data_IF_768082024796
#
_entry.id   IF_768082024796
#
_cell.length_a   1.000
_cell.length_b   1.000
_cell.length_c   1.000
_cell.angle_alpha   90.00
_cell.angle_beta   90.00
_cell.angle_gamma   90.00
#
_symmetry.space_group_name_H-M   'P 1'
#
loop_
_entity.id
_entity.type
_entity.pdbx_description
1 polymer ?
#
# COMPACT_ATOMS: atom_id res chain seq x y z
N UNK A 1 -16.21 0.08 -50.06
CA UNK A 1 -15.72 -0.56 -48.70
C UNK A 1 -16.40 -0.50 -47.77
N UNK A 2 -17.20 -1.34 -46.80
CA UNK A 2 -18.04 -0.90 -45.86
C UNK A 2 -17.71 -0.43 -44.62
N UNK A 3 -18.78 0.56 -43.93
CA UNK A 3 -18.22 1.19 -42.93
C UNK A 3 -17.47 0.61 -41.57
N UNK A 4 -16.57 0.52 -40.94
CA UNK A 4 -16.23 0.44 -39.66
C UNK A 4 -17.08 0.03 -38.62
N UNK A 5 -17.84 -1.07 -38.25
CA UNK A 5 -19.11 -1.21 -36.72
C UNK A 5 -18.23 -0.11 -35.61
N UNK A 6 -19.48 0.23 -34.95
CA UNK A 6 -18.79 0.99 -33.59
C UNK A 6 -17.98 -0.30 -32.77
N UNK A 7 -18.07 -1.31 -32.62
CA UNK A 7 -17.13 -2.07 -31.95
C UNK A 7 -15.42 -2.00 -32.60
N UNK A 8 -15.28 -2.46 -33.95
CA UNK A 8 -14.33 -2.16 -34.46
C UNK A 8 -13.98 -0.78 -34.36
N UNK A 9 -14.04 0.22 -34.27
CA UNK A 9 -13.62 1.63 -34.39
C UNK A 9 -13.60 1.49 -32.45
N UNK A 10 -14.05 1.22 -31.69
CA UNK A 10 -13.35 0.86 -30.45
C UNK A 10 -12.66 0.68 -29.62
N UNK A 11 -12.23 -0.83 -30.33
CA UNK A 11 -11.26 -1.88 -30.26
C UNK A 11 -9.84 -0.90 -30.88
N UNK A 12 -10.22 -0.11 -32.29
CA UNK A 12 -8.86 0.48 -32.46
C UNK A 12 -7.92 1.28 -31.94
N UNK A 13 -9.02 2.08 -30.81
CA UNK A 13 -9.34 3.40 -30.07
C UNK A 13 -8.23 2.33 -28.96
N UNK A 14 -8.99 1.51 -28.48
CA UNK A 14 -8.45 0.89 -26.86
C UNK A 14 -7.23 0.17 -27.41
N UNK A 15 -6.69 -0.48 -28.38
CA UNK A 15 -5.62 -0.91 -28.59
C UNK A 15 -4.40 0.25 -28.89
N UNK A 16 -4.91 1.60 -29.07
CA UNK A 16 -3.97 2.40 -29.64
C UNK A 16 -2.71 2.37 -28.66
N UNK A 17 -2.72 2.65 -27.97
CA UNK A 17 -1.45 2.83 -26.31
C UNK A 17 -0.50 1.98 -26.62
N UNK A 18 -0.97 0.62 -26.21
CA UNK A 18 -0.28 -0.86 -26.50
C UNK A 18 0.16 -1.07 -27.36
N UNK A 19 -0.25 -0.41 -28.95
CA UNK A 19 0.19 -0.49 -30.46
C UNK A 19 1.70 0.16 -30.14
N UNK A 20 1.73 1.47 -29.75
CA UNK A 20 2.44 2.41 -29.90
C UNK A 20 3.41 2.26 -29.34
N UNK A 21 3.29 1.18 -27.69
CA UNK A 21 4.81 1.41 -27.15
C UNK A 21 4.87 0.18 -27.27
N UNK A 22 4.57 -1.17 -28.18
CA UNK A 22 4.69 -1.87 -28.41
C UNK A 22 6.35 -1.43 -29.65
N UNK A 23 5.23 -1.13 -30.87
CA UNK A 23 6.25 0.09 -31.70
C UNK A 23 7.84 0.64 -31.11
N UNK A 24 7.49 1.10 -29.90
CA UNK A 24 8.83 2.45 -29.50
C UNK A 24 9.43 1.06 -28.72
N UNK A 25 9.21 0.19 -28.78
CA UNK A 25 10.37 -0.96 -27.75
C UNK A 25 10.77 -1.72 -29.23
N UNK A 26 10.02 -1.85 -30.29
CA UNK A 26 10.48 -2.48 -31.59
C UNK A 26 12.04 -1.34 -31.79
N UNK A 27 11.24 -0.69 -32.13
CA UNK A 27 12.33 0.52 -32.53
C UNK A 27 13.34 0.85 -31.46
N UNK A 28 13.64 0.56 -30.36
CA UNK A 28 14.54 0.88 -29.34
C UNK A 28 13.85 2.22 -28.68
N UNK A 29 12.97 2.88 -28.75
CA UNK A 29 12.89 3.99 -28.14
C UNK A 29 12.80 3.69 -26.49
N UNK A 30 13.56 4.67 -26.22
CA UNK A 30 13.74 4.71 -24.37
C UNK A 30 12.09 5.56 -23.90
N UNK A 31 12.03 4.77 -22.96
CA UNK A 31 10.63 5.25 -22.22
C UNK A 31 10.93 7.10 -21.66
N UNK A 32 9.97 7.63 -22.04
CA UNK A 32 9.77 8.88 -21.06
C UNK A 32 8.74 9.04 -21.43
N UNK A 33 8.65 10.23 -19.84
CA UNK A 33 7.07 10.51 -19.58
C UNK A 33 6.57 11.41 -20.43
N UNK A 34 6.58 12.44 -21.61
CA UNK A 34 6.59 13.34 -22.19
C UNK A 34 6.15 12.43 -23.19
N UNK A 35 6.47 11.45 -23.94
CA UNK A 35 6.17 10.54 -25.07
C UNK A 35 5.17 9.79 -24.30
N UNK A 36 4.84 9.26 -23.22
CA UNK A 36 3.68 8.09 -22.76
C UNK A 36 2.41 9.77 -22.66
N UNK A 37 2.77 10.88 -22.17
CA UNK A 37 1.80 11.36 -22.16
C UNK A 37 1.11 12.02 -23.68
N UNK A 38 1.89 12.12 -24.70
CA UNK A 38 1.88 12.19 -26.26
C UNK A 38 0.91 11.65 -26.48
N UNK A 39 1.26 10.31 -26.48
CA UNK A 39 1.26 8.61 -26.53
C UNK A 39 -0.95 8.54 -26.42
N UNK A 40 -1.17 8.80 -24.62
CA UNK A 40 -2.07 8.84 -23.97
C UNK A 40 -3.67 10.29 -24.76
N UNK A 41 -2.77 10.97 -25.18
CA UNK A 41 -3.42 12.11 -25.87
C UNK A 41 -3.83 11.96 -27.00
N UNK A 42 -2.89 11.04 -27.93
CA UNK A 42 -3.31 10.52 -29.20
C UNK A 42 -4.31 9.62 -29.24
N UNK A 43 -4.37 8.40 -28.39
CA UNK A 43 -5.39 7.95 -28.64
C UNK A 43 -6.82 8.52 -28.20
N UNK A 44 -6.98 9.89 -27.25
CA UNK A 44 -8.05 10.43 -26.80
C UNK A 44 -8.69 11.03 -28.33
N UNK A 45 -7.55 11.30 -29.12
CA UNK A 45 -8.08 12.18 -30.09
C UNK A 45 -8.42 11.38 -31.00
N UNK A 46 -7.78 9.80 -31.44
CA UNK A 46 -8.63 8.80 -31.90
C UNK A 46 -9.71 8.49 -31.84
N UNK A 47 -9.74 8.11 -30.06
CA UNK A 47 -11.46 8.50 -29.76
C UNK A 47 -12.66 9.31 -29.99
N UNK A 48 -11.99 10.16 -29.61
CA UNK A 48 -12.94 11.70 -30.58
C UNK A 48 -13.62 11.36 -31.80
N UNK A 49 -12.36 11.16 -32.67
CA UNK A 49 -12.82 10.73 -34.17
C UNK A 49 -13.35 10.09 -34.70
N UNK A 50 -13.31 8.60 -33.63
CA UNK A 50 -13.81 7.39 -34.00
C UNK A 50 -15.52 7.20 -33.29
N UNK A 51 -15.95 8.28 -32.49
CA UNK A 51 -17.42 8.62 -31.94
C UNK A 51 -17.81 9.12 -32.91
N UNK A 52 -17.18 10.47 -33.48
CA UNK A 52 -17.82 11.53 -34.28
C UNK A 52 -18.02 10.92 -35.54
N UNK A 53 -17.47 10.41 -36.08
CA UNK A 53 -17.60 9.55 -37.23
C UNK A 53 -18.90 8.49 -37.10
N UNK A 54 -19.11 7.84 -35.94
CA UNK A 54 -20.13 7.16 -35.38
C UNK A 54 -21.36 7.71 -35.51
N UNK A 55 -21.47 8.51 -34.96
CA UNK A 55 -22.64 9.38 -34.68
C UNK A 55 -23.04 10.23 -36.01
N UNK A 56 -21.97 10.22 -37.10
CA UNK A 56 -22.72 11.00 -38.25
C UNK A 56 -23.11 10.16 -39.16
N UNK A 57 -22.83 9.39 -38.43
CA UNK A 57 -23.93 7.55 -39.64
C UNK A 57 -25.59 7.92 -39.04
N UNK A 58 -25.94 8.59 -38.24
CA UNK A 58 -27.13 8.91 -37.50
C UNK A 58 -27.42 8.44 -36.50
N UNK A 59 -28.52 7.76 -36.06
CA UNK A 59 -28.96 7.82 -34.36
C UNK A 59 -28.57 6.40 -34.27
N UNK A 60 -27.99 6.64 -33.04
CA UNK A 60 -27.73 5.34 -32.36
C UNK A 60 -28.45 4.73 -32.28
N UNK A 61 -28.66 3.38 -31.72
CA UNK A 61 -29.30 2.02 -30.76
C UNK A 61 -28.61 1.16 -30.48
N UNK A 62 -28.73 0.04 -30.24
CA UNK A 62 -28.60 -1.38 -29.60
C UNK A 62 -26.78 -1.36 -28.95
N UNK A 63 -25.79 -2.29 -29.40
CA UNK A 63 -24.21 -2.23 -29.06
C UNK A 63 -23.70 -0.65 -29.30
N UNK A 64 -24.38 0.31 -30.84
CA UNK A 64 -23.67 0.83 -30.77
C UNK A 64 -23.47 2.22 -29.83
N UNK A 65 -24.59 2.11 -29.38
CA UNK A 65 -24.73 3.52 -27.77
C UNK A 65 -23.64 3.19 -26.99
N UNK A 66 -23.39 1.85 -26.79
CA UNK A 66 -22.46 1.28 -25.68
C UNK A 66 -21.16 1.39 -26.50
N UNK A 67 -20.79 1.24 -27.59
CA UNK A 67 -19.09 1.34 -27.96
C UNK A 67 -19.08 3.04 -27.83
N UNK A 68 -20.09 3.68 -28.32
CA UNK A 68 -19.86 5.58 -28.29
C UNK A 68 -19.35 5.28 -27.16
N UNK A 69 -20.67 5.19 -26.01
CA UNK A 69 -20.33 5.53 -24.41
C UNK A 69 -19.02 5.48 -24.32
N UNK A 70 -18.40 4.46 -24.26
CA UNK A 70 -16.68 3.67 -24.39
C UNK A 70 -15.59 4.54 -24.87
N UNK A 71 -15.97 4.87 -26.19
CA UNK A 71 -15.15 5.55 -27.01
C UNK A 71 -15.43 7.29 -26.25
N UNK A 72 -16.70 7.70 -26.28
CA UNK A 72 -16.87 9.15 -25.67
C UNK A 72 -15.43 8.78 -24.26
N UNK A 73 -15.93 7.82 -23.12
CA UNK A 73 -14.80 7.79 -22.09
C UNK A 73 -13.45 7.64 -22.55
N UNK A 74 -13.22 7.51 -23.35
CA UNK A 74 -11.69 7.10 -23.69
C UNK A 74 -10.95 7.93 -24.21
N UNK A 75 -11.86 8.90 -24.66
CA UNK A 75 -11.90 10.44 -25.36
C UNK A 75 -11.91 11.62 -24.03
N UNK A 76 -12.02 11.20 -23.01
CA UNK A 76 -12.41 12.01 -21.67
C UNK A 76 -13.60 12.63 -21.39
N UNK A 77 -14.77 12.72 -22.68
CA UNK A 77 -15.94 13.07 -22.60
C UNK A 77 -16.97 12.77 -21.58
N UNK A 78 -16.39 13.02 -20.55
CA UNK A 78 -17.98 12.22 -19.40
C UNK A 78 -19.13 12.29 -19.26
N UNK A 79 -20.11 13.63 -19.99
CA UNK A 79 -20.82 13.83 -20.39
C UNK A 79 -21.61 12.94 -21.54
N UNK A 80 -21.12 12.92 -22.81
CA UNK A 80 -21.19 12.14 -23.80
C UNK A 80 -21.15 10.20 -23.59
N UNK A 81 -20.36 10.08 -22.37
CA UNK A 81 -20.13 8.68 -22.45
C UNK A 81 -21.32 8.33 -21.48
N UNK A 82 -21.90 9.32 -20.29
CA UNK A 82 -22.64 9.37 -19.18
C UNK A 82 -24.24 9.12 -20.11
N UNK A 83 -24.32 9.96 -21.14
CA UNK A 83 -25.51 9.66 -22.08
C UNK A 83 -25.92 8.55 -22.68
N UNK A 84 -24.53 8.31 -23.49
CA UNK A 84 -24.70 7.03 -24.46
C UNK A 84 -24.96 5.76 -23.47
N UNK A 85 -24.32 5.62 -21.95
CA UNK A 85 -24.61 4.27 -21.43
C UNK A 85 -26.23 4.77 -20.89
N UNK A 86 -26.68 5.63 -20.54
CA UNK A 86 -28.00 5.61 -19.95
C UNK A 86 -28.64 5.43 -20.80
N UNK A 87 -28.69 5.60 -22.13
CA UNK A 87 -29.65 5.13 -23.22
C UNK A 87 -29.65 4.20 -23.74
N UNK A 88 -28.16 3.40 -23.67
CA UNK A 88 -27.99 2.37 -23.85
C UNK A 88 -28.50 1.08 -22.65
N UNK A 89 -28.74 1.73 -21.54
CA UNK A 89 -29.33 0.88 -20.36
C UNK A 89 -30.79 1.25 -19.76
N UNK A 90 -31.51 2.17 -20.50
CA UNK A 90 -32.77 2.00 -21.01
C UNK A 90 -33.59 1.57 -22.03
N UNK A 91 -32.83 1.11 -23.00
CA UNK A 91 -33.11 0.64 -24.65
C UNK A 91 -33.51 -0.86 -25.00
N UNK A 92 -34.52 -1.37 -25.36
CA UNK A 92 -34.80 -2.38 -25.58
C UNK A 92 -33.78 -3.52 -25.67
N UNK A 93 -32.85 -3.13 -26.23
CA UNK A 93 -31.71 -3.50 -27.27
C UNK A 93 -30.89 -3.92 -26.11
N UNK A 94 -30.72 -3.20 -24.77
CA UNK A 94 -30.19 -3.49 -23.52
C UNK A 94 -30.43 -5.29 -22.63
N UNK A 95 -32.15 -5.51 -23.19
CA UNK A 95 -32.43 -6.80 -22.94
C UNK A 95 -31.38 -7.90 -23.72
N UNK A 96 -31.17 -7.54 -24.73
CA UNK A 96 -30.70 -8.49 -25.79
C UNK A 96 -29.24 -8.83 -25.59
N UNK A 97 -29.02 -7.44 -25.07
CA UNK A 97 -27.17 -7.78 -24.87
C UNK A 97 -26.94 -8.54 -24.05
N UNK A 98 -25.13 -8.61 -23.87
CA UNK A 98 -24.91 -9.96 -23.09
C UNK A 98 -24.91 -9.03 -21.57
N UNK A 99 -24.96 -9.89 -20.50
CA UNK A 99 -25.30 -9.71 -19.05
C UNK A 99 -23.66 -8.60 -18.78
N UNK A 100 -22.76 -9.65 -19.72
CA UNK A 100 -21.19 -8.73 -19.46
C UNK A 100 -21.48 -6.96 -19.87
N UNK A 101 -21.80 -6.86 -21.23
CA UNK A 101 -22.28 -5.53 -21.68
C UNK A 101 -23.06 -4.94 -20.87
N UNK A 102 -23.68 -5.61 -20.42
CA UNK A 102 -24.63 -4.57 -19.25
C UNK A 102 -24.10 -4.02 -18.21
N UNK A 103 -23.44 -4.90 -17.33
CA UNK A 103 -22.60 -4.81 -16.29
C UNK A 103 -21.57 -4.11 -16.83
N UNK A 104 -20.48 -4.30 -17.95
CA UNK A 104 -19.85 -3.34 -17.71
C UNK A 104 -20.45 -1.68 -18.15
N UNK A 105 -21.47 -1.39 -18.75
CA UNK A 105 -22.16 -0.23 -19.16
C UNK A 105 -22.30 0.83 -17.56
N UNK A 106 -22.73 -0.36 -16.84
CA UNK A 106 -22.68 0.30 -15.39
C UNK A 106 -22.02 0.59 -14.75
N UNK A 107 -20.92 0.18 -14.95
CA UNK A 107 -19.82 0.84 -14.17
C UNK A 107 -19.25 1.93 -14.64
N UNK A 108 -18.82 2.25 -16.27
CA UNK A 108 -18.60 3.15 -16.71
C UNK A 108 -19.61 4.33 -16.30
N UNK A 109 -21.16 4.13 -16.05
CA UNK A 109 -22.01 5.20 -15.70
C UNK A 109 -21.58 5.39 -14.19
N UNK A 110 -21.51 4.54 -13.39
CA UNK A 110 -20.94 4.44 -12.08
C UNK A 110 -19.47 5.81 -12.01
N UNK A 111 -18.37 5.20 -12.91
CA UNK A 111 -17.32 6.21 -12.64
C UNK A 111 -17.48 7.87 -13.88
N UNK A 112 -18.63 7.80 -14.88
CA UNK A 112 -18.35 9.14 -15.09
C UNK A 112 -19.61 10.32 -14.40
N UNK A 113 -20.38 9.33 -13.62
CA UNK A 113 -21.88 9.91 -13.20
C UNK A 113 -20.97 10.57 -11.58
N UNK A 114 -20.37 9.56 -11.06
CA UNK A 114 -19.30 10.43 -9.45
C UNK A 114 -18.32 11.32 -10.15
N UNK A 115 -17.86 11.59 -10.77
CA UNK A 115 -17.07 12.34 -11.87
C UNK A 115 -17.15 13.56 -12.18
N UNK A 116 -19.00 13.73 -12.17
CA UNK A 116 -19.64 14.47 -12.99
C UNK A 116 -20.43 15.42 -11.59
N UNK A 117 -20.27 14.87 -9.82
CA UNK A 117 -20.77 14.73 -9.25
C UNK A 117 -22.20 14.53 -9.20
N UNK A 118 -22.87 13.20 -9.85
CA UNK A 118 -23.88 12.91 -10.09
C UNK A 118 -23.85 11.56 -8.49
N UNK A 119 -23.57 11.63 -7.92
CA UNK A 119 -22.92 10.62 -6.47
C UNK A 119 -24.85 10.03 -6.22
N UNK A 120 -25.60 10.05 -6.07
CA UNK A 120 -26.52 9.73 -5.64
C UNK A 120 -27.30 8.68 -6.95
N UNK A 121 -27.00 9.00 -8.24
CA UNK A 121 -26.86 8.09 -9.63
C UNK A 121 -26.28 6.91 -9.53
N UNK A 122 -25.09 7.64 -9.74
CA UNK A 122 -23.61 6.82 -9.49
C UNK A 122 -23.84 5.54 -8.11
N UNK A 123 -24.82 5.55 -6.98
CA UNK A 123 -25.01 4.88 -6.07
C UNK A 123 -26.36 3.90 -6.36
N UNK A 124 -27.34 4.07 -7.13
CA UNK A 124 -28.17 4.26 -7.49
C UNK A 124 -28.30 3.01 -8.77
N UNK A 125 -27.04 3.54 -9.44
CA UNK A 125 -26.41 2.18 -10.59
C UNK A 125 -25.77 0.80 -9.67
N UNK A 126 -24.85 1.24 -8.94
CA UNK A 126 -24.24 0.30 -8.36
C UNK A 126 -24.73 -0.45 -7.32
N UNK A 127 -25.99 -0.40 -6.89
CA UNK A 127 -27.43 -1.47 -6.27
C UNK A 127 -27.94 -2.23 -7.41
N UNK A 128 -28.10 -1.84 -8.61
CA UNK A 128 -28.59 -2.28 -9.79
C UNK A 128 -27.48 -2.90 -10.87
N UNK A 129 -26.09 -2.49 -10.31
CA UNK A 129 -25.07 -3.55 -10.50
C UNK A 129 -25.14 -5.02 -9.83
N UNK A 130 -25.05 -4.54 -8.36
CA UNK A 130 -24.87 -6.09 -7.32
C UNK A 130 -26.44 -6.71 -7.41
N UNK A 131 -27.29 -6.59 -8.17
CA UNK A 131 -28.46 -6.74 -8.40
C UNK A 131 -28.45 -8.10 -9.77
N UNK A 132 -27.08 -7.56 -10.59
CA UNK A 132 -27.52 -8.26 -11.74
C UNK A 132 -26.07 -9.21 -12.17
N UNK A 133 -25.77 -10.18 -13.03
CA UNK A 133 -24.67 -11.05 -13.48
C UNK A 133 -24.27 -10.43 -14.65
N UNK A 134 -23.22 -11.03 -15.21
CA UNK A 134 -22.18 -11.12 -13.87
C UNK A 134 -21.58 -10.44 -13.12
N UNK A 135 -21.00 -10.56 -11.70
CA UNK A 135 -20.42 -9.88 -10.98
C UNK A 135 -19.14 -10.26 -10.62
N UNK A 136 -18.37 -9.26 -11.13
CA UNK A 136 -16.97 -9.09 -10.54
C UNK A 136 -16.49 -8.29 -9.58
N UNK A 137 -15.79 -9.02 -8.93
CA UNK A 137 -14.86 -8.16 -7.46
C UNK A 137 -14.68 -6.67 -7.79
N UNK A 138 -13.37 -7.12 -8.83
CA UNK A 138 -12.83 -5.84 -9.62
C UNK A 138 -13.59 -4.74 -9.91
N UNK A 139 -14.50 -5.01 -10.64
CA UNK A 139 -15.33 -3.61 -10.56
C UNK A 139 -15.78 -3.11 -9.76
N UNK A 140 -16.65 -4.05 -8.41
CA UNK A 140 -16.90 -3.52 -7.32
C UNK A 140 -16.17 -3.00 -6.26
N UNK A 141 -15.09 -3.06 -6.11
CA UNK A 141 -13.83 -2.39 -5.57
C UNK A 141 -13.51 -1.02 -6.63
N UNK A 142 -12.99 -1.21 -7.83
CA UNK A 142 -13.35 -0.01 -8.60
C UNK A 142 -14.68 1.35 -8.37
N UNK A 143 -15.76 0.59 -8.79
CA UNK A 143 -17.10 1.26 -8.26
C UNK A 143 -17.26 2.31 -6.60
N UNK A 144 -16.74 1.40 -5.46
CA UNK A 144 -16.83 1.49 -4.24
C UNK A 144 -15.74 3.14 -4.03
N UNK A 145 -14.48 2.62 -4.80
CA UNK A 145 -13.40 3.63 -4.59
C UNK A 145 -13.63 4.65 -4.94
N UNK A 146 -14.43 4.86 -6.57
CA UNK A 146 -14.88 5.82 -7.05
C UNK A 146 -16.17 6.73 -6.50
N UNK A 147 -17.08 5.89 -5.98
CA UNK A 147 -18.11 6.66 -4.83
C UNK A 147 -17.50 7.12 -3.53
N UNK A 148 -16.72 6.42 -2.65
CA UNK A 148 -16.05 7.20 -1.99
C UNK A 148 -15.14 8.34 -2.15
N UNK A 149 -14.55 8.67 -3.08
CA UNK A 149 -13.82 9.50 -3.35
C UNK A 149 -14.59 10.55 -3.27
N UNK A 150 -15.83 10.35 -4.33
CA UNK A 150 -16.70 11.67 -4.81
C UNK A 150 -17.27 12.06 -3.75
N UNK A 151 -17.66 11.33 -2.64
CA UNK A 151 -18.47 11.81 -1.12
C UNK A 151 -17.36 12.10 -0.67
N UNK A 152 -16.03 11.85 -0.72
CA UNK A 152 -15.62 12.51 0.11
C UNK A 152 -14.72 14.26 -0.38
N UNK A 153 -14.99 14.51 -1.92
CA UNK A 153 -14.61 15.68 -1.99
C UNK A 153 -16.26 16.44 -2.33
N UNK A 154 -16.73 15.79 -1.83
CA UNK A 154 -17.97 16.58 -1.39
C UNK A 154 -18.02 16.89 -0.07
N UNK A 155 -17.53 16.41 0.70
CA UNK A 155 -17.09 16.72 2.38
C UNK A 155 -18.25 15.87 2.70
N UNK A 156 -19.05 14.83 2.34
CA UNK A 156 -19.96 13.81 2.91
C UNK A 156 -19.57 12.41 3.37
N UNK A 157 -18.77 12.68 4.46
CA UNK A 157 -18.33 11.48 4.95
C UNK A 157 -18.88 10.06 5.48
N UNK A 158 -20.47 10.86 5.83
CA UNK A 158 -21.52 9.54 6.08
C UNK A 158 -21.62 8.86 4.91
N UNK A 159 -21.84 9.33 3.95
CA UNK A 159 -22.10 8.46 2.81
C UNK A 159 -20.95 8.25 1.89
N UNK A 160 -19.40 8.66 2.29
CA UNK A 160 -18.45 8.14 2.29
C UNK A 160 -18.03 6.30 2.47
N UNK A 161 -17.92 6.65 3.95
CA UNK A 161 -18.00 5.55 4.98
C UNK A 161 -18.09 4.40 4.61
N UNK A 162 -18.98 3.60 4.24
CA UNK A 162 -19.85 2.21 3.84
C UNK A 162 -18.69 2.17 2.27
N UNK A 163 -18.73 3.18 1.71
CA UNK A 163 -17.57 2.83 0.90
C UNK A 163 -16.42 2.48 0.66
N UNK A 164 -15.61 3.42 1.38
CA UNK A 164 -14.29 3.27 2.37
C UNK A 164 -14.31 1.57 2.63
N UNK A 165 -15.57 1.21 3.88
CA UNK A 165 -15.47 0.10 3.86
C UNK A 165 -15.25 -1.15 3.47
N UNK A 166 -15.90 -1.17 2.25
CA UNK A 166 -16.00 -2.09 1.10
C UNK A 166 -14.54 -2.10 0.25
N UNK A 167 -14.11 -1.08 0.30
CA UNK A 167 -13.19 -0.57 -0.52
C UNK A 167 -12.12 -1.84 0.52
N UNK A 168 -11.61 -1.18 1.96
CA UNK A 168 -10.78 -1.80 2.67
C UNK A 168 -10.83 -3.73 2.40
N UNK A 169 -12.36 -3.77 2.53
CA UNK A 169 -12.80 -5.46 2.84
C UNK A 169 -12.08 -6.13 1.57
N UNK A 170 -12.28 -5.36 0.16
CA UNK A 170 -11.35 -5.96 -1.03
C UNK A 170 -10.15 -5.94 -1.04
N UNK A 171 -9.32 -5.12 -0.39
CA UNK A 171 -8.51 -4.77 -0.01
C UNK A 171 -7.88 -6.18 0.89
N UNK A 172 -8.71 -6.42 1.85
CA UNK A 172 -7.77 -7.42 3.07
C UNK A 172 -7.80 -8.53 2.17
N UNK A 173 -9.07 -8.88 1.32
CA UNK A 173 -9.31 -10.00 0.46
C UNK A 173 -7.94 -10.63 -0.83
N UNK A 174 -7.69 -9.24 -1.49
CA UNK A 174 -6.61 -9.71 -1.79
C UNK A 174 -5.13 -9.57 -1.42
N UNK A 175 -5.22 -9.06 -0.45
CA UNK A 175 -3.97 -9.08 0.20
C UNK A 175 -3.91 -10.83 0.79
N UNK A 176 -4.79 -11.41 1.27
CA UNK A 176 -4.56 -12.77 1.69
C UNK A 176 -3.78 -13.61 0.48
N UNK A 177 -3.65 -13.08 -0.52
CA UNK A 177 -3.20 -14.42 -1.62
C UNK A 177 -1.65 -14.27 -1.25
N UNK A 178 -0.99 -15.16 -0.93
CA UNK A 178 0.89 -15.33 -0.19
C UNK A 178 1.35 -15.09 -1.41
N UNK A 179 0.40 -15.43 -2.78
CA UNK A 179 1.41 -14.87 -3.88
C UNK A 179 1.88 -13.35 -4.60
N UNK A 180 0.96 -12.53 -3.96
CA UNK A 180 1.30 -11.21 -3.72
C UNK A 180 2.61 -10.56 -3.51
N UNK A 181 3.44 -9.74 -4.10
CA UNK A 181 4.50 -9.03 -3.96
C UNK A 181 4.12 -8.20 -2.45
N UNK A 182 4.72 -8.16 -1.48
CA UNK A 182 4.88 -8.08 -0.04
C UNK A 182 4.29 -6.45 -0.10
N UNK A 183 5.44 -5.92 -0.69
CA UNK A 183 5.03 -4.39 -1.02
C UNK A 183 4.27 -3.95 -1.64
N UNK A 184 3.85 -4.33 -2.80
CA UNK A 184 2.31 -3.96 -2.84
C UNK A 184 0.84 -4.48 -2.40
N UNK A 185 1.54 -5.76 -1.41
CA UNK A 185 0.07 -6.16 -0.63
C UNK A 185 0.26 -4.75 0.57
N UNK A 186 1.42 -4.68 1.00
CA UNK A 186 1.30 -3.77 2.15
C UNK A 186 0.72 -2.41 1.73
N UNK A 187 1.02 -1.76 0.62
CA UNK A 187 0.59 -0.61 -0.03
C UNK A 187 -0.55 -0.85 -0.37
N UNK A 188 -1.36 -2.04 -0.75
CA UNK A 188 -3.16 -1.85 -0.78
C UNK A 188 -3.76 -2.03 0.46
N UNK A 189 -3.25 -3.02 1.61
CA UNK A 189 -4.17 -2.85 2.68
C UNK A 189 -3.88 -1.52 3.27
N UNK A 190 -2.43 -0.59 3.28
CA UNK A 190 -2.53 0.83 4.10
C UNK A 190 -3.49 1.52 3.32
N UNK A 191 -3.34 1.52 2.00
CA UNK A 191 -3.96 2.71 1.36
C UNK A 191 -5.67 2.80 1.16
N UNK A 192 -5.90 1.62 1.46
CA UNK A 192 -7.55 1.30 1.58
C UNK A 192 -8.01 1.91 3.49
N UNK A 193 -7.18 0.73 3.94
CA UNK A 193 -7.56 0.93 5.26
C UNK A 193 -7.12 2.95 5.57
N UNK A 194 -5.95 3.49 5.66
CA UNK A 194 -6.23 5.19 5.60
C UNK A 194 -7.13 5.76 5.28
N UNK A 195 -7.31 5.59 3.93
CA UNK A 195 -8.72 5.95 3.35
C UNK A 195 -10.11 5.86 4.05
N UNK A 196 -10.25 4.69 4.77
CA UNK A 196 -11.59 4.60 5.33
C UNK A 196 -11.42 4.75 7.08
N UNK A 197 -9.95 5.13 7.60
CA UNK A 197 -10.41 5.58 8.87
C UNK A 197 -10.31 6.42 9.12
N UNK A 198 -9.58 7.67 7.74
CA UNK A 198 -9.02 9.08 7.81
C UNK A 198 -10.88 9.87 7.51
N UNK A 199 -11.84 8.68 6.84
CA UNK A 199 -12.92 9.12 6.56
C UNK A 199 -13.85 8.98 7.65
N UNK A 200 -13.57 8.17 8.47
CA UNK A 200 -14.45 7.71 9.70
C UNK A 200 -13.92 9.13 10.95
N UNK A 201 -12.91 9.45 10.77
CA UNK A 201 -12.76 10.36 11.89
C UNK A 201 -13.37 11.66 11.54
N UNK A 202 -13.45 11.44 9.98
CA UNK A 202 -14.15 13.44 9.57
C UNK A 202 -15.51 13.06 9.59
N UNK A 203 -16.03 11.91 9.92
CA UNK A 203 -17.37 11.48 10.17
C UNK A 203 -17.51 11.74 12.15
N UNK A 204 -16.70 11.97 12.45
CA UNK A 204 -16.80 11.87 13.94
C UNK A 204 -17.09 11.10 14.70
N UNK A 205 -16.77 9.52 13.75
CA UNK A 205 -16.67 7.97 14.13
C UNK A 205 -14.93 7.42 14.56
N UNK A 206 -14.42 8.17 15.38
CA UNK A 206 -13.04 8.36 15.92
C UNK A 206 -13.27 6.72 16.59
N UNK A 207 -13.84 5.91 17.35
CA UNK A 207 -13.40 4.54 17.72
C UNK A 207 -13.59 3.78 16.92
N UNK A 208 -14.33 4.21 15.79
CA UNK A 208 -14.43 3.43 14.65
C UNK A 208 -13.29 3.07 13.58
N UNK A 209 -12.57 4.70 13.65
CA UNK A 209 -11.45 4.97 12.74
C UNK A 209 -10.43 4.13 13.46
N UNK A 210 -10.01 4.08 14.74
CA UNK A 210 -8.99 3.40 15.94
C UNK A 210 -9.43 1.90 15.66
N UNK A 211 -10.65 1.47 15.59
CA UNK A 211 -10.49 0.01 15.68
C UNK A 211 -10.22 -0.79 13.63
N UNK A 212 -10.06 0.09 12.78
CA UNK A 212 -9.61 -0.08 11.59
C UNK A 212 -8.28 0.38 11.31
N UNK A 213 -7.51 1.00 12.32
CA UNK A 213 -6.05 1.06 12.69
C UNK A 213 -5.27 -0.13 13.26
N UNK A 214 -6.02 -0.34 14.06
CA UNK A 214 -6.13 -1.46 15.09
C UNK A 214 -5.63 -2.86 14.28
N UNK A 215 -7.09 -2.79 13.74
CA UNK A 215 -6.85 -4.49 12.69
C UNK A 215 -5.95 -4.18 11.23
N UNK A 216 -5.44 -3.33 10.90
CA UNK A 216 -4.28 -3.00 9.92
C UNK A 216 -2.90 -3.44 11.21
N UNK A 217 -2.45 -2.89 12.31
CA UNK A 217 -1.56 -3.02 12.79
C UNK A 217 -1.77 -4.82 13.22
N UNK A 218 -2.66 -5.21 13.71
CA UNK A 218 -3.12 -6.69 13.68
C UNK A 218 -2.54 -7.77 12.98
N UNK A 219 -3.25 -7.39 11.18
CA UNK A 219 -2.97 -8.22 10.30
C UNK A 219 -1.13 -8.10 9.72
N UNK A 220 -0.76 -6.87 10.07
CA UNK A 220 0.82 -6.79 9.92
C UNK A 220 1.47 -7.81 10.55
N UNK A 221 1.23 -7.72 12.44
CA UNK A 221 2.14 -9.03 13.09
C UNK A 221 1.52 -10.41 12.05
N UNK A 222 0.75 -10.60 11.80
CA UNK A 222 0.55 -11.75 10.79
C UNK A 222 0.87 -12.46 9.57
N UNK A 223 1.13 -10.73 9.11
CA UNK A 223 1.78 -10.74 7.69
C UNK A 223 2.99 -10.74 7.67
N UNK A 224 3.84 -10.75 8.91
CA UNK A 224 5.18 -9.56 9.29
C UNK A 224 5.67 -8.76 8.30
N UNK A 225 4.85 -7.79 8.20
CA UNK A 225 4.61 -6.92 7.30
C UNK A 225 5.51 -5.34 8.18
N UNK A 226 6.62 -5.12 8.55
CA UNK A 226 7.12 -4.10 9.80
C UNK A 226 6.63 -3.10 8.97
N UNK A 227 6.66 -2.83 7.55
CA UNK A 227 6.26 -1.83 6.91
C UNK A 227 5.32 -1.26 7.29
N UNK A 228 3.59 -2.10 7.20
CA UNK A 228 2.29 -2.11 7.17
C UNK A 228 2.01 -1.46 8.85
N UNK A 229 2.93 -2.29 9.78
CA UNK A 229 2.73 -2.00 11.25
C UNK A 229 3.37 -0.73 11.31
N UNK A 230 4.44 0.05 11.21
CA UNK A 230 4.96 1.20 11.12
C UNK A 230 3.63 2.30 10.90
N UNK A 231 3.34 2.11 9.04
CA UNK A 231 2.62 2.91 8.61
C UNK A 231 1.02 2.78 9.86
N UNK A 232 0.54 1.96 9.76
CA UNK A 232 -0.75 1.75 11.15
C UNK A 232 -0.26 2.58 12.17
N UNK A 233 0.90 2.55 12.91
CA UNK A 233 1.34 2.41 13.99
C UNK A 233 1.24 4.46 14.06
N UNK A 234 1.86 4.71 13.01
CA UNK A 234 1.71 6.25 12.82
C UNK A 234 0.32 6.87 12.55
N UNK A 235 -0.87 6.54 11.90
CA UNK A 235 -1.95 6.81 11.98
C UNK A 235 -2.58 6.81 13.83
N UNK A 236 -2.52 5.75 14.25
CA UNK A 236 -2.98 5.68 15.70
C UNK A 236 -2.03 6.90 16.32
N UNK A 237 -0.74 7.45 16.18
CA UNK A 237 -0.12 8.78 17.02
C UNK A 237 -0.76 9.49 16.47
N UNK A 238 -0.89 9.70 15.41
CA UNK A 238 -1.72 11.02 14.75
C UNK A 238 -3.74 11.39 15.49
N UNK A 239 -4.18 10.28 15.60
CA UNK A 239 -4.87 10.14 16.57
C UNK A 239 -5.08 10.39 18.27
N UNK A 240 -3.65 10.49 18.80
CA UNK A 240 -3.27 10.55 20.06
C UNK A 240 -3.76 9.23 21.20
N UNK A 241 -3.25 8.44 20.27
CA UNK A 241 -3.75 7.09 21.16
C UNK A 241 -2.41 6.52 21.71
N UNK A 242 -2.59 5.82 22.57
CA UNK A 242 -1.36 5.37 23.29
C UNK A 242 -1.17 3.73 22.51
N UNK A 243 0.05 3.80 22.67
CA UNK A 243 0.67 2.54 22.10
C UNK A 243 1.04 1.15 22.29
N UNK A 244 -0.52 1.06 22.37
CA UNK A 244 -0.75 -0.60 23.28
C UNK A 244 -0.56 -1.94 21.78
N UNK A 245 -0.55 -2.87 22.67
CA UNK A 245 -0.13 -4.52 21.69
C UNK A 245 -1.29 -4.64 20.91
N UNK A 246 -1.06 -4.72 19.59
CA UNK A 246 -2.39 -4.71 19.02
C UNK A 246 -3.18 -6.40 19.22
N UNK A 247 -4.41 -6.43 18.91
CA UNK A 247 -5.55 -7.24 19.20
C UNK A 247 -5.00 -8.47 17.76
N UNK A 248 -5.11 -9.48 18.66
CA UNK A 248 -4.61 -10.58 17.50
C UNK A 248 -5.95 -10.90 16.32
N UNK A 249 -5.81 -11.07 15.29
CA UNK A 249 -6.83 -11.30 14.38
C UNK A 249 -6.97 -12.64 13.97
N UNK A 250 -8.54 -13.27 14.29
CA UNK A 250 -8.73 -14.25 13.99
C UNK A 250 -8.88 -15.46 13.04
N UNK A 251 -7.81 -16.05 12.58
CA UNK A 251 -8.23 -16.74 11.26
C UNK A 251 -6.69 -16.19 10.56
N UNK A 252 -5.76 -15.74 10.80
CA UNK A 252 -4.81 -15.39 10.12
C UNK A 252 -3.16 -16.26 10.88
N UNK A 253 -2.85 -17.15 10.30
CA UNK A 253 -1.39 -18.07 10.40
C UNK A 253 -0.62 -16.79 10.59
N UNK A 254 0.37 -16.56 11.36
CA UNK A 254 1.71 -15.69 11.31
C UNK A 254 2.84 -16.23 10.36
N UNK A 255 2.91 -15.84 9.52
CA UNK A 255 3.83 -15.54 8.65
C UNK A 255 5.58 -15.53 9.64
N UNK A 256 6.38 -15.91 8.60
CA UNK A 256 7.75 -15.71 9.60
C UNK A 256 8.16 -14.56 9.15
N UNK A 257 8.86 -14.37 10.22
CA UNK A 257 9.61 -12.33 10.05
C UNK A 257 10.54 -12.58 9.18
N UNK A 258 10.61 -11.23 8.37
CA UNK A 258 11.69 -11.21 6.91
C UNK A 258 13.34 -11.65 7.65
N UNK A 259 13.95 -12.39 7.18
CA UNK A 259 15.29 -12.66 7.41
C UNK A 259 16.57 -11.36 7.19
N UNK A 260 17.51 -11.45 7.95
CA UNK A 260 18.54 -10.30 8.42
C UNK A 260 19.73 -10.76 6.94
N UNK A 261 20.09 -9.90 6.11
CA UNK A 261 21.20 -10.08 5.52
C UNK A 261 22.30 -9.18 5.58
N UNK A 262 23.22 -9.54 6.26
CA UNK A 262 24.18 -9.42 6.82
C UNK A 262 25.62 -10.00 6.56
N UNK A 263 26.58 -8.82 5.62
CA UNK A 263 27.51 -9.41 5.22
C UNK A 263 29.08 -9.61 6.39
N UNK A 264 28.75 -8.45 7.53
CA UNK A 264 30.16 -8.50 7.99
C UNK A 264 29.81 -8.63 9.72
N UNK A 265 29.81 -9.39 10.60
CA UNK A 265 29.37 -9.19 11.94
C UNK A 265 30.87 -8.49 12.90
N UNK A 266 30.40 -7.76 14.02
CA UNK A 266 31.40 -7.33 14.75
C UNK A 266 30.43 -7.58 16.53
N UNK A 267 31.77 -8.22 17.28
CA UNK A 267 31.30 -8.82 18.23
C UNK A 267 30.23 -9.74 18.52
N UNK A 268 29.66 -10.19 17.49
CA UNK A 268 28.72 -11.11 17.40
C UNK A 268 29.00 -12.26 16.33
N UNK A 269 28.47 -13.55 17.13
CA UNK A 269 28.17 -14.66 15.78
C UNK A 269 27.58 -14.62 14.80
N UNK A 270 27.46 -14.96 13.47
CA UNK A 270 26.36 -14.71 12.17
C UNK A 270 25.18 -15.50 12.94
N UNK A 271 24.35 -14.68 13.01
CA UNK A 271 22.90 -15.29 13.34
C UNK A 271 21.72 -14.92 12.52
N UNK A 272 21.01 -15.69 12.35
CA UNK A 272 19.65 -16.13 11.46
C UNK A 272 18.17 -15.69 12.28
N UNK A 273 17.85 -14.91 12.22
CA UNK A 273 16.34 -14.75 13.17
C UNK A 273 15.57 -16.00 13.64
N UNK A 274 15.71 -17.24 12.49
CA UNK A 274 15.20 -17.96 12.62
C UNK A 274 15.93 -19.45 13.99
N UNK A 275 16.90 -18.36 14.13
CA UNK A 275 17.91 -19.25 15.37
C UNK A 275 17.30 -18.70 16.74
N UNK A 276 16.97 -17.50 16.70
CA UNK A 276 16.74 -16.83 17.85
C UNK A 276 15.07 -16.95 18.43
N UNK A 277 14.41 -18.13 17.64
CA UNK A 277 12.80 -18.66 17.98
C UNK A 277 13.16 -19.14 19.35
N UNK A 278 12.08 -18.48 20.68
CA UNK A 278 12.26 -18.49 22.03
C UNK A 278 12.81 -17.33 23.04
N UNK A 279 13.46 -16.18 22.01
CA UNK A 279 14.05 -15.35 22.92
C UNK A 279 13.05 -13.94 22.12
N UNK A 280 13.19 -12.70 23.08
CA UNK A 280 12.91 -12.04 23.03
C UNK A 280 13.90 -10.61 21.92
N UNK A 281 14.01 -10.25 20.67
CA UNK A 281 14.78 -10.02 20.11
C UNK A 281 14.16 -8.23 19.17
N UNK A 282 15.31 -7.52 19.82
CA UNK A 282 15.47 -6.20 19.75
C UNK A 282 16.55 -5.94 18.73
N UNK A 283 15.91 -5.49 17.10
CA UNK A 283 16.54 -5.21 15.79
C UNK A 283 16.72 -3.69 16.53
N UNK A 284 18.38 -2.90 16.24
CA UNK A 284 18.63 -1.13 16.04
C UNK A 284 18.93 -0.96 15.20
N UNK A 285 18.60 0.38 14.74
CA UNK A 285 19.10 0.54 13.14
C UNK A 285 19.65 1.42 13.49
N UNK A 286 20.55 1.71 12.92
CA UNK A 286 21.37 3.08 13.38
C UNK A 286 22.94 3.29 12.42
N UNK A 287 23.64 4.40 12.45
CA UNK A 287 24.61 4.53 11.92
C UNK A 287 25.83 5.57 12.76
N UNK A 288 26.84 5.46 12.39
CA UNK A 288 27.85 6.56 13.31
C UNK A 288 27.69 7.37 13.11
N UNK A 289 27.07 8.49 12.18
CA UNK A 289 27.17 9.86 12.13
C UNK A 289 25.61 9.93 12.53
N UNK A 290 24.64 9.44 12.86
CA UNK A 290 23.71 9.67 13.31
C UNK A 290 23.50 10.41 15.08
N UNK A 291 23.14 11.77 14.71
CA UNK A 291 22.86 12.12 15.73
C UNK A 291 21.91 11.65 16.90
N UNK A 292 20.47 11.92 16.68
CA UNK A 292 19.84 10.72 17.03
C UNK A 292 19.83 9.51 17.95
N UNK A 293 20.60 8.83 17.22
CA UNK A 293 20.67 7.33 17.41
C UNK A 293 21.94 7.70 18.58
N UNK A 294 22.51 8.61 18.46
CA UNK A 294 23.71 8.64 19.56
C UNK A 294 22.70 8.60 20.78
N UNK A 295 21.84 9.29 21.12
CA UNK A 295 21.06 9.99 22.25
C UNK A 295 20.15 8.74 22.62
N UNK A 296 19.69 7.78 21.36
CA UNK A 296 19.20 6.29 21.90
C UNK A 296 19.71 5.04 22.55
N UNK A 297 21.49 5.50 22.09
CA UNK A 297 22.22 4.25 22.67
C UNK A 297 22.30 3.96 23.91
N UNK A 298 22.48 4.64 24.71
CA UNK A 298 22.43 4.38 26.14
C UNK A 298 21.10 3.66 26.68
N UNK A 299 20.32 4.29 26.52
CA UNK A 299 18.90 3.67 27.19
C UNK A 299 18.68 2.35 25.90
N UNK A 300 19.04 1.96 24.93
CA UNK A 300 19.56 0.56 24.22
C UNK A 300 20.42 -0.02 25.29
N UNK A 301 21.64 0.02 25.13
CA UNK A 301 22.59 -0.30 26.10
C UNK A 301 22.17 -0.72 27.69
N UNK A 302 21.15 0.01 28.05
CA UNK A 302 20.77 -0.49 29.26
C UNK A 302 19.67 -1.56 29.23
N UNK A 303 19.12 -1.29 28.57
CA UNK A 303 17.93 -2.38 28.28
C UNK A 303 18.44 -4.02 27.68
N UNK A 304 19.37 -3.97 27.08
CA UNK A 304 20.59 -5.04 26.78
C UNK A 304 20.35 -5.58 28.06
N UNK A 305 21.51 -4.72 28.77
CA UNK A 305 22.29 -5.17 30.00
C UNK A 305 21.04 -5.56 30.84
N UNK A 306 20.13 -5.20 31.60
CA UNK A 306 18.86 -5.26 32.02
C UNK A 306 18.12 -6.32 31.85
N UNK A 307 17.86 -6.90 30.35
CA UNK A 307 17.18 -7.66 30.14
C UNK A 307 17.74 -9.20 29.25
N UNK A 308 19.19 -9.22 29.24
CA UNK A 308 19.82 -10.31 28.54
C UNK A 308 19.82 -11.61 29.38
N UNK A 309 19.60 -11.76 30.25
CA UNK A 309 19.21 -13.10 31.26
C UNK A 309 18.36 -13.06 31.32
N UNK A 310 17.07 -12.56 30.66
CA UNK A 310 16.01 -12.88 31.31
C UNK A 310 15.22 -12.72 29.45
N UNK A 311 15.99 -13.05 29.13
CA UNK A 311 15.68 -13.58 27.37
C UNK A 311 15.99 -12.72 26.10
N UNK A 312 16.24 -11.73 26.19
CA UNK A 312 15.72 -10.85 25.55
C UNK A 312 17.74 -10.26 24.69
N UNK A 313 17.56 -10.57 23.00
CA UNK A 313 18.40 -10.15 22.47
C UNK A 313 18.51 -9.11 21.64
N UNK A 314 19.14 -8.49 21.88
CA UNK A 314 19.51 -7.13 21.10
C UNK A 314 20.56 -7.22 19.86
N UNK A 315 20.54 -6.55 18.97
CA UNK A 315 21.40 -6.75 17.52
C UNK A 315 21.00 -5.52 16.43
N UNK A 316 22.39 -5.05 16.74
CA UNK A 316 22.59 -3.51 15.89
C UNK A 316 22.87 -4.11 14.48
N UNK A 317 21.85 -3.38 13.75
CA UNK A 317 22.04 -3.17 12.27
C UNK A 317 22.72 -1.73 11.53
N UNK A 318 23.46 -1.71 11.04
CA UNK A 318 24.18 -0.52 10.15
C UNK A 318 24.40 -1.22 8.59
N UNK A 319 24.20 -0.14 8.21
CA UNK A 319 25.00 0.16 6.76
C UNK A 319 26.52 0.20 6.67
N UNK A 320 27.04 -0.48 5.41
CA UNK A 320 28.22 -0.16 5.00
C UNK A 320 28.24 1.65 4.53
N UNK A 321 28.51 2.90 4.45
CA UNK A 321 28.13 3.47 4.24
C UNK A 321 29.89 4.33 2.89
N UNK A 322 30.62 3.44 3.24
CA UNK A 322 31.91 3.85 2.26
C UNK A 322 32.66 5.39 2.75
N UNK A 323 32.11 5.73 3.50
CA UNK A 323 32.60 6.91 4.42
C UNK A 323 32.23 7.20 5.69
N UNK A 324 33.37 8.18 6.50
CA UNK A 324 32.80 8.25 7.77
C UNK A 324 33.84 9.62 8.02
N UNK A 325 32.99 10.44 9.19
CA UNK A 325 33.62 11.87 9.22
C UNK A 325 34.40 12.62 8.37
N UNK A 326 33.67 13.03 6.83
CA UNK A 326 33.43 13.17 5.61
C UNK A 326 35.01 13.03 5.30
N UNK A 327 35.44 11.76 5.31
CA UNK A 327 36.42 10.98 4.57
C UNK A 327 35.97 9.58 3.98
N UNK A 328 36.11 9.38 2.44
CA UNK A 328 36.05 8.14 1.92
C UNK A 328 37.02 7.09 2.72
N UNK A 329 36.22 5.79 3.18
CA UNK A 329 36.94 4.59 3.70
C UNK A 329 36.73 3.47 2.60
N UNK A 330 37.22 2.23 2.28
CA UNK A 330 37.40 1.44 2.23
C UNK A 330 36.62 0.34 3.12
N UNK A 331 35.96 -0.47 2.83
CA UNK A 331 35.75 -1.73 3.59
C UNK A 331 36.34 -2.03 5.13
N UNK A 332 37.84 -2.28 4.75
CA UNK A 332 38.37 -2.62 6.09
C UNK A 332 38.69 -1.55 6.84
N UNK A 333 38.75 -0.43 6.59
CA UNK A 333 38.76 1.14 7.47
C UNK A 333 37.49 1.26 8.00
N UNK A 334 36.22 0.89 7.13
CA UNK A 334 35.50 1.33 7.94
C UNK A 334 34.88 0.81 9.06
N UNK A 335 35.05 -1.21 8.93
CA UNK A 335 35.14 -1.74 9.57
C UNK A 335 35.89 -1.49 11.08
N UNK A 336 37.08 -1.12 11.31
CA UNK A 336 37.71 -0.90 11.79
C UNK A 336 37.26 0.46 12.89
N UNK A 337 36.82 1.66 12.03
CA UNK A 337 36.02 2.76 12.50
C UNK A 337 34.96 2.17 13.26
N UNK A 338 34.21 0.97 13.00
CA UNK A 338 32.87 0.66 13.65
C UNK A 338 33.20 -0.19 14.68
N UNK A 339 34.61 -0.57 14.64
CA UNK A 339 34.91 -1.58 15.95
C UNK A 339 35.37 -0.18 17.11
N UNK A 340 35.94 0.70 16.78
CA UNK A 340 36.69 1.93 17.22
C UNK A 340 35.50 2.37 18.39
N UNK A 341 34.21 3.13 17.22
CA UNK A 341 32.98 3.96 17.58
C UNK A 341 32.50 2.90 18.87
N UNK A 342 32.22 1.76 18.84
CA UNK A 342 31.60 0.61 19.36
C UNK A 342 32.24 0.79 20.84
N UNK A 343 33.37 1.11 20.78
CA UNK A 343 34.17 1.02 22.11
C UNK A 343 33.60 2.23 22.88
N UNK A 344 33.59 3.49 21.88
CA UNK A 344 33.83 5.18 22.25
C UNK A 344 32.58 4.69 23.04
N UNK A 345 31.27 4.52 22.37
CA UNK A 345 30.06 4.35 22.47
C UNK A 345 29.47 3.77 23.40
N UNK A 346 30.01 2.88 23.86
CA UNK A 346 29.81 1.78 24.77
C UNK A 346 28.53 0.86 24.80
N UNK A 347 28.77 0.59 23.67
CA UNK A 347 27.51 -0.42 23.13
C UNK A 347 27.67 -1.74 23.56
N UNK A 348 26.87 -2.73 23.74
CA UNK A 348 26.77 -3.62 24.93
C UNK A 348 26.41 -4.85 24.05
N UNK A 349 25.85 -4.63 22.70
CA UNK A 349 25.25 -5.79 22.09
C UNK A 349 26.39 -5.48 20.76
N UNK A 350 26.16 -6.92 19.98
CA UNK A 350 27.08 -7.23 18.65
C UNK A 350 25.70 -6.65 17.86
N UNK A 351 26.50 -6.12 16.74
CA UNK A 351 25.77 -5.66 15.84
C UNK A 351 26.46 -6.11 13.79
N UNK A 352 25.24 -6.35 13.23
CA UNK A 352 25.48 -6.53 11.78
C UNK A 352 26.05 -5.31 10.60
N UNK A 353 27.03 -5.78 9.90
CA UNK A 353 27.30 -4.64 8.87
C UNK A 353 26.47 -4.93 7.47
N UNK A 354 25.86 -4.46 6.75
CA UNK A 354 24.12 -4.96 5.65
C UNK A 354 25.54 -4.18 4.29
N UNK A 355 25.18 -4.46 3.25
CA UNK A 355 26.24 -4.08 1.93
C UNK A 355 25.00 -3.38 1.44
N UNK A 356 23.97 -3.44 1.61
CA UNK A 356 22.72 -2.54 1.00
C UNK A 356 21.66 -2.13 2.12
N UNK A 357 20.54 -1.36 1.49
CA UNK A 357 19.42 -0.88 2.53
C UNK A 357 18.35 -2.40 2.54
N UNK A 358 18.52 -3.57 1.95
CA UNK A 358 17.72 -3.86 1.61
C UNK A 358 16.88 -4.78 2.96
N UNK A 359 17.86 -5.02 3.95
CA UNK A 359 17.56 -5.64 5.56
C UNK A 359 16.23 -4.39 5.82
N UNK A 360 16.82 -2.91 5.94
CA UNK A 360 16.18 -1.99 6.35
C UNK A 360 14.61 -1.85 5.95
N UNK A 361 14.80 -1.70 4.89
CA UNK A 361 13.65 -2.14 3.16
C UNK A 361 12.86 -2.84 3.82
N UNK A 362 13.15 -4.15 3.91
CA UNK A 362 12.12 -5.57 4.74
C UNK A 362 11.40 -5.29 6.42
N UNK A 363 11.80 -4.29 6.99
CA UNK A 363 11.43 -4.26 7.73
C UNK A 363 10.74 -2.45 8.13
N UNK A 364 10.68 -2.21 6.88
CA UNK A 364 10.43 -0.74 6.14
C UNK A 364 11.07 0.05 6.64
N UNK A 365 12.09 0.07 7.68
CA UNK A 365 12.94 1.18 7.95
C UNK A 365 13.23 2.11 6.90
N UNK A 366 12.53 3.58 7.04
CA UNK A 366 13.15 4.67 5.97
C UNK A 366 13.82 5.68 6.82
N UNK A 367 13.90 5.66 8.12
CA UNK A 367 14.40 6.38 9.08
C UNK A 367 15.36 6.01 9.98
N UNK A 368 16.54 6.44 10.52
CA UNK A 368 17.49 5.84 11.84
C UNK A 368 17.38 6.79 12.82
N UNK A 369 17.14 6.99 14.31
CA UNK A 369 16.89 5.26 14.75
C UNK A 369 15.36 4.92 14.62
N UNK A 370 15.96 3.19 14.17
CA UNK A 370 14.42 2.60 14.54
C UNK A 370 14.77 1.34 15.35
N UNK A 371 13.67 1.00 16.23
CA UNK A 371 14.15 -0.45 16.61
C UNK A 371 13.09 -1.34 16.84
N UNK A 372 12.78 -2.77 16.23
CA UNK A 372 11.66 -3.54 16.25
C UNK A 372 12.17 -4.41 16.85
N UNK A 373 11.09 -4.08 17.64
CA UNK A 373 10.57 -5.91 18.62
C UNK A 373 9.66 -6.75 18.10
N UNK A 374 10.52 -7.72 18.44
CA UNK A 374 10.10 -9.35 17.68
C UNK A 374 10.24 -10.30 18.87
N UNK A 375 8.78 -11.00 19.13
CA UNK A 375 8.64 -11.84 20.25
C UNK A 375 8.99 -13.34 20.22
N UNK A 376 8.74 -13.70 21.47
CA UNK A 376 9.50 -15.37 21.21
C UNK A 376 9.10 -15.92 19.62
N UNK A 377 7.69 -16.28 19.92
CA UNK A 377 7.01 -16.68 18.10
C UNK A 377 7.95 -16.04 16.90
N UNK A 378 8.80 -15.62 16.68
CA UNK A 378 10.09 -14.14 16.04
C UNK A 378 8.63 -13.65 14.95
N UNK A 379 7.76 -12.69 15.65
CA UNK A 379 6.27 -12.01 15.29
C UNK A 379 7.34 -10.54 15.58
N UNK A 380 6.99 -10.14 14.57
CA UNK A 380 6.84 -8.28 14.95
C UNK A 380 5.88 -7.65 15.59
N UNK A 381 6.08 -6.96 16.76
CA UNK A 381 5.19 -6.78 18.12
C UNK A 381 5.43 -5.42 18.34
N UNK A 382 6.41 -4.59 17.81
CA UNK A 382 6.53 -3.17 18.05
C UNK A 382 7.82 -2.69 16.83
N UNK A 383 7.29 -1.57 16.80
CA UNK A 383 8.44 -0.51 16.09
C UNK A 383 8.35 0.63 16.44
N UNK A 384 9.64 1.75 16.47
CA UNK A 384 9.42 3.14 17.13
C UNK A 384 10.64 3.39 16.62
N UNK A 385 10.81 4.97 16.57
CA UNK A 385 12.08 5.29 16.28
C UNK A 385 12.79 5.26 17.41
N UNK A 386 12.63 4.90 18.62
CA UNK A 386 13.43 5.43 19.58
C UNK A 386 13.84 6.85 19.98
N UNK A 387 13.96 8.16 19.33
CA UNK A 387 14.24 9.54 19.42
C UNK A 387 14.52 10.09 20.92
N UNK A 388 13.04 9.64 21.43
CA UNK A 388 13.27 10.54 22.86
C UNK A 388 12.63 9.46 24.11
N UNK A 389 12.32 10.36 25.20
CA UNK A 389 12.55 9.42 26.52
C UNK A 389 11.06 8.59 26.80
N UNK A 390 10.11 9.34 25.85
CA UNK A 390 8.59 8.67 25.99
C UNK A 390 8.98 7.23 25.22
N UNK A 391 9.54 7.46 23.76
CA UNK A 391 9.53 6.37 22.99
C UNK A 391 10.36 5.29 24.02
N UNK A 392 11.11 5.66 24.48
CA UNK A 392 12.51 4.54 24.73
C UNK A 392 11.36 4.01 26.15
N UNK A 393 10.26 4.79 27.00
CA UNK A 393 9.97 4.23 28.35
C UNK A 393 8.83 3.26 27.44
N UNK A 394 8.35 3.59 26.38
CA UNK A 394 7.10 2.89 25.73
C UNK A 394 8.09 1.49 25.07
N UNK A 395 9.25 1.44 24.04
CA UNK A 395 10.04 0.27 24.14
C UNK A 395 10.22 -0.46 25.10
N UNK A 396 10.63 -0.04 26.52
CA UNK A 396 11.01 -0.68 27.90
C UNK A 396 9.66 -1.36 28.30
N UNK A 397 8.38 -0.89 28.58
CA UNK A 397 7.33 -1.42 28.92
C UNK A 397 7.24 -2.82 27.76
N UNK A 398 7.00 -2.44 26.44
CA UNK A 398 6.82 -3.75 25.47
C UNK A 398 7.49 -4.30 25.62
N UNK A 399 9.31 -4.29 25.73
CA UNK A 399 10.26 -5.32 26.09
C UNK A 399 9.63 -6.21 27.62
N UNK A 400 9.52 -5.57 28.16
CA UNK A 400 9.17 -6.27 29.68
C UNK A 400 7.99 -6.99 29.28
N UNK A 401 6.45 -6.58 29.16
CA UNK A 401 5.36 -7.72 28.68
C UNK A 401 6.04 -9.12 28.12
N UNK A 402 6.91 -8.54 26.66
CA UNK A 402 7.19 -9.51 25.43
C UNK A 402 7.87 -10.42 26.44
N UNK A 403 8.58 -10.57 27.34
CA UNK A 403 9.13 -11.24 28.21
C UNK A 403 8.83 -11.98 29.11
N UNK A 404 7.70 -11.15 29.63
CA UNK A 404 6.46 -12.18 30.50
C UNK A 404 5.54 -12.90 29.91
N UNK A 405 5.36 -12.44 28.28
CA UNK A 405 4.40 -13.85 28.16
C UNK A 405 5.17 -15.03 27.82
N UNK A 406 3.51 -16.00 28.24
CA UNK A 406 4.55 -17.49 27.38
C UNK A 406 4.57 -17.82 26.18
N UNK A 407 6.06 -18.74 26.05
CA UNK A 407 6.61 -18.91 24.84
C UNK A 407 5.53 -19.94 23.68
#
# INVERSE_FOLDING_TARGET
GGESSAQSLYDEAAAYVQRKFDEFRKNEVPYDRSLEQKTYQEQKDLALRNVTQLVARGPLGGTDLYYAGLLYALAGRGEGALDSMRRFLAGADAAHASGEIRQRARVVVVQQAAQLGLADEAEKTLAAYTQGEPRSAADLQRMHVTLASAYIKKKDYERAAPHARETYAAALRVAGDRKADAQQRDATIYGAGALLASTLVRAGRRPEAISVIQEMRARAVALPSARLYRQATELLLEQGERLDVPPAVAGLAPSATPEIKISEWIDQTPVRLTDLRGKVVLLDFWATWCGPCRVSMPKINAMSRKYRDRGLVVLGLTEFEGEADGRALTRPQELEYLRQFKKKSNISYGFGVADDKETGRSYGVVSIPTAVLIDRQGRVRFLTISANDDEAETLQKMIQKLLDEKP
#
